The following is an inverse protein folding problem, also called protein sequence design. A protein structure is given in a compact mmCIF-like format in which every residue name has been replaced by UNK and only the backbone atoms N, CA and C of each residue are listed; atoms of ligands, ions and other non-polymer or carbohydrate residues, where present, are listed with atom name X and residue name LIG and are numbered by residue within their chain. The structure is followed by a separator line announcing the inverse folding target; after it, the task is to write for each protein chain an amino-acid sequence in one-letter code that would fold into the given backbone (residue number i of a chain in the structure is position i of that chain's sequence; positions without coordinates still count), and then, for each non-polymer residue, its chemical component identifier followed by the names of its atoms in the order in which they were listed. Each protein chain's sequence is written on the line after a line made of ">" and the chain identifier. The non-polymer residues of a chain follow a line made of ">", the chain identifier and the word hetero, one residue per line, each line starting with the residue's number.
data_IF_281679828472
#
_entry.id   IF_281679828472
#
_cell.length_a   1.000
_cell.length_b   1.000
_cell.length_c   1.000
_cell.angle_alpha   90.00
_cell.angle_beta   90.00
_cell.angle_gamma   90.00
#
_symmetry.space_group_name_H-M   'P 1'
#
loop_
_entity.id
_entity.type
_entity.pdbx_description
1 polymer ?
#
# COMPACT_ATOMS: atom_id res chain seq x y z
N UNK A 1 14.66 9.29 16.46
CA UNK A 1 13.99 7.92 16.52
C UNK A 1 14.63 7.10 16.07
N UNK A 2 15.07 5.60 16.43
CA UNK A 2 16.36 5.07 15.51
C UNK A 2 15.10 4.15 14.53
N UNK A 3 16.30 3.53 13.67
CA UNK A 3 15.63 2.91 12.54
C UNK A 3 14.62 1.52 13.19
N UNK A 4 15.21 1.02 14.20
CA UNK A 4 14.23 -0.08 14.56
C UNK A 4 12.82 0.21 14.53
N UNK A 5 12.82 1.31 15.74
CA UNK A 5 11.19 2.27 15.56
C UNK A 5 10.90 2.51 14.58
N UNK A 6 11.50 3.33 13.64
CA UNK A 6 10.59 3.24 12.39
C UNK A 6 10.21 1.96 11.40
N UNK A 7 10.80 1.58 11.36
CA UNK A 7 10.70 0.13 10.57
C UNK A 7 9.45 -1.08 11.42
N UNK A 8 9.07 -0.97 12.54
CA UNK A 8 8.07 -1.36 13.49
C UNK A 8 7.03 -0.51 13.06
N UNK A 9 7.18 1.19 12.79
CA UNK A 9 5.67 1.92 12.75
C UNK A 9 5.62 1.20 11.17
N UNK A 10 6.54 1.22 10.38
CA UNK A 10 6.36 1.00 8.89
C UNK A 10 5.40 -0.53 8.50
N UNK A 11 5.78 -1.71 9.63
CA UNK A 11 5.36 -2.84 9.54
C UNK A 11 4.02 -2.42 9.89
N UNK A 12 3.46 -1.57 10.91
CA UNK A 12 2.28 -1.52 11.45
C UNK A 12 1.21 -1.29 10.44
N UNK A 13 1.63 -0.07 9.72
CA UNK A 13 1.10 0.50 8.79
C UNK A 13 1.05 -0.41 7.89
N UNK A 14 2.00 -0.95 7.24
CA UNK A 14 1.86 -1.97 6.23
C UNK A 14 0.84 -2.64 6.43
N UNK A 15 0.71 -3.70 7.44
CA UNK A 15 -0.13 -4.67 8.16
C UNK A 15 -1.79 -4.27 7.82
N UNK A 16 -1.84 -2.94 8.20
CA UNK A 16 -3.38 -1.90 8.25
C UNK A 16 -3.94 -2.08 6.86
N UNK A 17 -2.73 -1.43 5.56
CA UNK A 17 -2.87 -1.33 4.29
C UNK A 17 -3.33 -2.47 4.00
N UNK A 18 -2.59 -4.07 4.34
CA UNK A 18 -3.22 -4.96 3.57
C UNK A 18 -4.33 -5.52 3.99
N UNK A 19 -4.81 -5.56 5.63
CA UNK A 19 -6.12 -5.24 5.86
C UNK A 19 -7.10 -4.75 5.22
N UNK A 20 -6.72 -3.48 5.22
CA UNK A 20 -7.92 -2.57 4.06
C UNK A 20 -8.38 -3.18 2.93
N UNK A 21 -7.12 -3.69 2.22
CA UNK A 21 -7.11 -4.09 1.01
C UNK A 21 -7.95 -5.19 0.71
N UNK A 22 -7.74 -6.39 1.99
CA UNK A 22 -8.60 -7.35 1.96
C UNK A 22 -9.74 -7.77 2.02
N UNK A 23 -10.17 -6.36 2.67
CA UNK A 23 -11.89 -5.93 3.10
C UNK A 23 -12.57 -4.99 1.90
N UNK A 24 -11.52 -4.40 0.87
CA UNK A 24 -12.06 -3.69 -0.33
C UNK A 24 -12.28 -2.18 0.58
N UNK A 25 -11.30 -1.62 1.68
CA UNK A 25 -11.75 -0.66 1.83
C UNK A 25 -10.34 0.69 1.20
N UNK A 26 -10.54 0.30 -0.43
CA UNK A 26 -9.58 1.05 -1.04
C UNK A 26 -9.22 2.62 -0.53
N UNK A 27 -10.00 3.51 -0.22
CA UNK A 27 -9.52 5.10 0.27
C UNK A 27 -8.62 4.80 1.42
N UNK A 28 -9.24 3.92 2.39
CA UNK A 28 -8.46 3.77 3.68
C UNK A 28 -7.42 3.40 3.45
N UNK A 29 -6.67 2.10 2.36
CA UNK A 29 -5.83 1.77 2.04
C UNK A 29 -4.84 3.15 1.32
N UNK A 30 -4.79 3.57 0.57
CA UNK A 30 -4.80 4.97 -0.06
C UNK A 30 -4.30 5.66 1.03
N UNK A 31 -4.79 6.44 2.00
CA UNK A 31 -4.35 7.26 3.10
C UNK A 31 -3.54 6.68 3.86
N UNK A 32 -3.82 5.00 4.61
CA UNK A 32 -2.35 4.99 5.03
C UNK A 32 -0.81 4.76 4.09
N UNK A 33 -1.28 4.41 3.35
CA UNK A 33 -0.10 4.42 1.87
C UNK A 33 0.59 5.78 2.20
N UNK A 34 -0.50 6.79 2.01
CA UNK A 34 0.23 8.10 2.13
C UNK A 34 1.13 8.47 3.32
N UNK A 35 0.36 8.03 4.57
CA UNK A 35 0.99 8.10 5.87
C UNK A 35 2.29 7.11 5.72
N UNK A 36 2.43 6.66 5.35
CA UNK A 36 3.56 5.40 5.57
C UNK A 36 4.39 6.14 4.51
N UNK A 37 4.50 6.77 3.66
CA UNK A 37 5.61 7.45 2.50
C UNK A 37 6.48 8.37 3.38
N UNK A 38 6.09 9.16 4.25
CA UNK A 38 7.30 9.68 4.88
C UNK A 38 8.33 9.01 6.06
N UNK A 39 7.78 7.90 6.26
CA UNK A 39 8.77 6.96 7.06
C UNK A 39 9.24 6.39 5.99
N UNK A 40 8.95 5.29 5.08
CA UNK A 40 9.88 4.65 4.16
C UNK A 40 10.93 5.66 3.57
N UNK A 41 10.90 6.41 3.29
CA UNK A 41 11.54 7.56 2.98
C UNK A 41 12.59 8.20 3.77
N UNK A 42 12.36 8.19 4.74
CA UNK A 42 13.12 8.56 6.08
C UNK A 42 14.39 7.75 6.36
N UNK A 43 14.21 6.29 5.83
CA UNK A 43 15.26 5.57 6.31
C UNK A 43 16.60 5.58 5.41
N UNK A 44 17.37 5.28 5.77
CA UNK A 44 18.58 5.01 4.93
C UNK A 44 18.98 4.11 4.18
N UNK A 45 20.10 4.42 3.45
CA UNK A 45 20.50 3.34 2.21
C UNK A 45 21.17 2.33 3.03
N UNK A 46 21.60 2.21 4.13
CA UNK A 46 22.65 1.38 4.72
C UNK A 46 21.61 1.02 6.24
N UNK A 47 21.17 -0.63 6.05
CA UNK A 47 20.15 -0.90 7.19
C UNK A 47 20.76 -2.34 7.83
N UNK A 48 20.70 -2.75 9.00
CA UNK A 48 20.99 -4.13 9.53
C UNK A 48 20.57 -5.16 8.70
N UNK A 49 21.01 -6.50 8.73
CA UNK A 49 20.04 -7.07 7.70
C UNK A 49 19.26 -7.30 8.65
N UNK A 50 18.24 -7.62 9.89
CA UNK A 50 17.18 -7.86 10.48
C UNK A 50 16.27 -6.78 9.73
N UNK A 51 16.40 -5.19 9.74
CA UNK A 51 16.03 -4.43 9.20
C UNK A 51 15.95 -4.45 7.52
N UNK A 52 16.66 -5.05 7.07
CA UNK A 52 16.77 -5.69 5.60
C UNK A 52 15.79 -6.91 5.44
N UNK A 53 15.78 -7.69 6.60
CA UNK A 53 14.65 -8.85 6.10
C UNK A 53 13.31 -8.42 6.07
N UNK A 54 12.97 -7.43 7.27
CA UNK A 54 11.57 -6.92 7.62
C UNK A 54 10.85 -6.41 6.10
N UNK A 55 12.12 -5.30 5.58
CA UNK A 55 11.71 -4.48 4.74
C UNK A 55 11.59 -5.41 3.31
N UNK A 56 12.14 -6.70 3.15
CA UNK A 56 11.51 -7.57 1.85
C UNK A 56 10.12 -8.24 1.99
N UNK A 57 9.50 -8.01 3.47
CA UNK A 57 8.20 -8.78 3.95
C UNK A 57 7.67 -8.39 3.45
N UNK A 58 7.52 -6.81 3.95
CA UNK A 58 6.72 -5.48 3.33
C UNK A 58 6.98 -5.04 2.05
N UNK A 59 8.19 -5.01 0.86
CA UNK A 59 7.66 -5.17 0.08
C UNK A 59 6.66 -6.55 -1.15
N UNK A 60 7.29 -7.43 -0.33
CA UNK A 60 6.30 -8.57 -0.91
C UNK A 60 4.72 -8.68 -0.44
N UNK A 61 4.39 -8.00 0.36
CA UNK A 61 3.05 -7.10 1.10
C UNK A 61 2.61 -6.34 0.09
N UNK A 62 3.56 -5.43 -0.38
CA UNK A 62 3.41 -4.44 -1.09
C UNK A 62 2.91 -4.64 -2.50
N UNK A 63 3.72 -6.00 -3.00
CA UNK A 63 3.37 -6.34 -4.38
C UNK A 63 2.27 -7.09 -4.08
N UNK A 64 1.56 -8.19 -3.28
CA UNK A 64 0.03 -8.31 -3.17
C UNK A 64 -1.18 -7.31 -2.93
N UNK A 65 -0.69 -6.22 -2.19
CA UNK A 65 -1.16 -5.40 -2.28
C UNK A 65 -1.90 -4.72 -3.42
N UNK A 66 -0.67 -4.29 -4.18
CA UNK A 66 -0.93 -3.65 -5.53
C UNK A 66 -1.56 -4.18 -6.61
N UNK A 67 -1.34 -5.77 -6.62
CA UNK A 67 -1.61 -6.69 -7.43
C UNK A 67 -3.46 -6.88 -7.18
N UNK A 68 -3.49 -6.43 -5.92
CA UNK A 68 -5.01 -7.09 -4.90
C UNK A 68 -5.59 -5.66 -6.24
N UNK A 69 -4.93 -4.47 -6.13
CA UNK A 69 -5.73 -3.28 -6.36
C UNK A 69 -5.72 -2.89 -7.93
N UNK A 70 -4.82 -3.62 -8.46
CA UNK A 70 -5.45 -3.60 -10.26
C UNK A 70 -6.06 -4.71 -10.39
N UNK A 71 -6.48 -5.67 -10.06
CA UNK A 71 -7.44 -6.34 -10.41
C UNK A 71 -9.08 -5.94 -9.81
N UNK A 72 -8.91 -4.86 -9.10
CA UNK A 72 -9.95 -4.35 -8.69
C UNK A 72 -10.16 -3.04 -9.38
N UNK A 73 -9.02 -2.38 -9.86
CA UNK A 73 -9.70 -1.47 -11.22
C UNK A 73 -9.96 -2.14 -12.22
N UNK A 74 -9.89 -3.65 -12.16
CA UNK A 74 -10.01 -3.57 -13.74
C UNK A 74 -11.50 -4.41 -13.44
N UNK A 75 -11.86 -4.67 -12.43
CA UNK A 75 -13.38 -4.78 -12.31
C UNK A 75 -14.05 -3.79 -12.14
N UNK A 76 -13.56 -2.89 -11.62
CA UNK A 76 -14.28 -1.48 -11.51
C UNK A 76 -14.52 -0.71 -12.70
N UNK A 77 -13.20 -0.74 -13.90
CA UNK A 77 -13.29 -0.51 -15.01
C UNK A 77 -14.61 -1.32 -15.88
N UNK A 78 -14.76 -2.38 -15.92
CA UNK A 78 -15.57 -2.79 -16.56
C UNK A 78 -17.37 -2.07 -15.94
N UNK A 79 -17.49 -2.04 -14.86
CA UNK A 79 -18.82 -1.48 -14.20
C UNK A 79 -18.61 -0.16 -14.77
N UNK A 80 -17.49 0.67 -14.58
CA UNK A 80 -17.04 1.99 -15.13
C UNK A 80 -18.04 2.51 -16.45
N UNK A 81 -17.12 1.22 -17.50
CA UNK A 81 -18.09 1.45 -18.85
C UNK A 81 -19.31 1.94 -18.51
N UNK A 82 -19.98 0.93 -18.13
CA UNK A 82 -21.51 0.88 -18.17
C UNK A 82 -21.84 1.86 -17.43
N UNK A 83 -21.55 2.81 -16.28
CA UNK A 83 -22.19 3.50 -15.34
C UNK A 83 -21.62 4.96 -15.17
N UNK A 84 -20.54 5.21 -15.85
CA UNK A 84 -19.35 6.38 -15.87
C UNK A 84 -19.25 7.21 -13.91
N UNK A 85 -19.53 6.33 -12.87
CA UNK A 85 -19.79 6.36 -11.75
C UNK A 85 -18.27 6.41 -10.66
N UNK A 86 -17.17 5.88 -11.25
CA UNK A 86 -16.09 5.18 -10.44
C UNK A 86 -15.06 6.33 -10.72
N UNK A 87 -15.05 7.46 -11.07
CA UNK A 87 -13.59 8.01 -11.51
C UNK A 87 -12.72 7.98 -10.37
N UNK A 88 -13.28 8.54 -9.03
CA UNK A 88 -12.74 8.39 -7.89
C UNK A 88 -11.96 7.65 -7.34
N UNK A 89 -12.60 5.83 -7.45
CA UNK A 89 -12.33 4.85 -6.94
C UNK A 89 -11.14 4.87 -7.99
N UNK A 90 -11.52 4.83 -9.25
CA UNK A 90 -10.65 4.29 -9.95
C UNK A 90 -9.21 5.18 -9.58
N UNK A 91 -9.10 5.99 -9.21
CA UNK A 91 -7.72 7.15 -9.17
C UNK A 91 -7.11 6.78 -7.93
N UNK A 92 -7.95 5.94 -6.78
CA UNK A 92 -7.19 5.02 -5.70
C UNK A 92 -6.74 4.37 -5.94
N UNK A 93 -7.52 3.25 -6.66
CA UNK A 93 -7.15 2.02 -6.58
C UNK A 93 -5.47 1.83 -7.59
N UNK A 94 -5.75 3.08 -8.63
CA UNK A 94 -4.31 3.56 -9.65
C UNK A 94 -3.03 3.89 -8.76
N UNK A 95 -3.25 5.03 -7.63
CA UNK A 95 -2.12 5.54 -6.92
C UNK A 95 -1.42 4.25 -5.70
N UNK A 96 -2.27 2.92 -5.20
CA UNK A 96 -1.83 2.02 -4.33
C UNK A 96 -1.37 0.87 -5.37
N UNK A 97 -1.41 1.06 -6.80
CA UNK A 97 -1.43 0.26 -7.82
C UNK A 97 0.62 0.53 -8.42
N UNK A 98 0.40 1.73 -8.01
CA UNK A 98 1.57 2.06 -8.43
C UNK A 98 3.18 1.85 -7.23
N UNK A 99 2.66 1.86 -6.21
CA UNK A 99 3.57 1.49 -5.30
C UNK A 99 3.96 0.03 -5.05
#
# INVERSE_FOLDING_TARGET
>A
MDAQNRIERIWQFTKAIEQAAAVGEWEQAALLVDARSPLLMSLGTQQSPAVLAQLREIHAINDRVAEAAQVAQRALGAEYQASMRATRNVSQYQRIAQF
#
